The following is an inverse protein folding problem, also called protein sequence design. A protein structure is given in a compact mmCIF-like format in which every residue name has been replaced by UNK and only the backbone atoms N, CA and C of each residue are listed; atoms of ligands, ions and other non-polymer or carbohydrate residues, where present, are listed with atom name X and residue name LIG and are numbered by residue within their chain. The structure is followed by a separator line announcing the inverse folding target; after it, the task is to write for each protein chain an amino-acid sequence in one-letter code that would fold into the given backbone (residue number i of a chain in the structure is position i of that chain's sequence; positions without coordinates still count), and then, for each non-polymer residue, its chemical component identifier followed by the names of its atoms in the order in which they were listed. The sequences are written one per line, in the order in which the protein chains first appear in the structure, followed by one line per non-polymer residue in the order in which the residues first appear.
data_IF_413723070710
#
_entry.id   IF_413723070710
#
_cell.length_a   1.000
_cell.length_b   1.000
_cell.length_c   1.000
_cell.angle_alpha   90.00
_cell.angle_beta   90.00
_cell.angle_gamma   90.00
#
_symmetry.space_group_name_H-M   'P 1'
#
loop_
_entity.id
_entity.type
_entity.pdbx_description
1 polymer ?
#
# COMPACT_ATOMS: atom_id res chain seq x y z
N UNK A 1 -37.88 -21.02 50.61
CA UNK A 1 -35.87 -21.01 50.55
C UNK A 1 -36.19 -21.70 49.08
N UNK A 2 -35.63 -21.15 48.14
CA UNK A 2 -35.83 -22.29 46.75
C UNK A 2 -34.76 -21.86 45.87
N UNK A 3 -33.90 -22.59 45.83
CA UNK A 3 -32.86 -22.91 44.47
C UNK A 3 -33.27 -22.81 43.00
N UNK A 4 -33.43 -22.17 42.36
CA UNK A 4 -33.54 -22.22 41.07
C UNK A 4 -32.20 -22.61 40.18
N UNK A 5 -32.29 -23.68 39.70
CA UNK A 5 -30.98 -24.19 39.14
C UNK A 5 -30.53 -24.19 37.68
N UNK A 6 -30.01 -23.15 37.49
CA UNK A 6 -29.96 -22.57 36.24
C UNK A 6 -28.88 -23.84 35.38
N UNK A 7 -29.65 -24.39 34.41
CA UNK A 7 -28.59 -25.60 33.56
C UNK A 7 -28.53 -24.89 32.36
N UNK A 8 -27.45 -24.71 32.50
CA UNK A 8 -26.38 -23.52 30.91
C UNK A 8 -26.10 -25.21 30.47
N UNK A 9 -26.98 -25.27 29.44
CA UNK A 9 -26.37 -26.30 28.27
C UNK A 9 -25.03 -25.78 27.62
N UNK A 10 -24.30 -26.13 28.21
CA UNK A 10 -22.97 -26.09 26.95
C UNK A 10 -22.68 -27.10 25.68
N UNK A 11 -23.15 -26.15 25.29
CA UNK A 11 -23.27 -27.11 23.76
C UNK A 11 -21.90 -27.37 23.46
N UNK A 12 -21.10 -28.46 23.88
CA UNK A 12 -19.79 -28.82 23.18
C UNK A 12 -20.00 -28.86 21.60
N UNK A 13 -18.83 -27.73 21.12
CA UNK A 13 -18.90 -27.91 20.03
C UNK A 13 -17.61 -27.95 19.49
N UNK A 14 -17.68 -29.61 19.01
CA UNK A 14 -16.65 -30.16 18.53
C UNK A 14 -16.25 -29.96 17.22
N UNK A 15 -15.40 -29.12 16.60
CA UNK A 15 -15.11 -28.59 15.33
C UNK A 15 -13.95 -29.89 14.69
N UNK A 16 -14.33 -29.89 13.45
CA UNK A 16 -13.54 -31.01 13.04
C UNK A 16 -12.97 -30.74 12.44
N UNK A 17 -11.46 -31.53 12.43
CA UNK A 17 -10.14 -31.26 11.74
C UNK A 17 -10.42 -30.56 10.42
N UNK A 18 -11.51 -31.03 9.55
CA UNK A 18 -11.84 -30.58 8.42
C UNK A 18 -12.34 -29.26 8.11
N UNK A 19 -13.02 -28.69 9.42
CA UNK A 19 -13.80 -27.87 8.88
C UNK A 19 -12.06 -26.61 9.64
N UNK A 20 -11.11 -26.95 10.58
CA UNK A 20 -10.54 -26.24 11.15
C UNK A 20 -9.26 -25.79 9.80
N UNK A 21 -9.06 -27.03 9.18
CA UNK A 21 -8.44 -26.82 7.83
C UNK A 21 -8.81 -26.29 6.86
N UNK A 22 -10.18 -26.19 6.55
CA UNK A 22 -10.86 -25.13 6.03
C UNK A 22 -10.97 -24.38 6.13
N UNK A 23 -10.54 -23.61 7.41
CA UNK A 23 -10.38 -21.97 8.17
C UNK A 23 -9.26 -21.61 7.88
N UNK A 24 -8.18 -22.67 7.63
CA UNK A 24 -6.57 -22.38 7.91
C UNK A 24 -6.40 -21.91 6.73
N UNK A 25 -6.91 -22.63 5.30
CA UNK A 25 -6.51 -22.69 3.72
C UNK A 25 -7.60 -21.13 3.65
N UNK A 26 -8.24 -20.93 4.10
CA UNK A 26 -9.22 -19.58 3.81
C UNK A 26 -8.27 -18.47 4.24
N UNK A 27 -7.94 -18.49 5.74
CA UNK A 27 -7.20 -17.77 6.41
C UNK A 27 -5.65 -17.19 5.63
N UNK A 28 -4.82 -18.08 5.26
CA UNK A 28 -3.99 -18.26 3.99
C UNK A 28 -3.92 -17.39 2.46
N UNK A 29 -5.18 -17.39 2.13
CA UNK A 29 -5.89 -16.36 1.13
C UNK A 29 -6.35 -15.59 1.18
N UNK A 30 -6.72 -15.08 2.50
CA UNK A 30 -7.21 -13.38 3.13
C UNK A 30 -5.98 -13.37 4.03
N UNK A 31 -4.64 -13.38 4.09
CA UNK A 31 -3.33 -12.64 4.20
C UNK A 31 -3.12 -11.87 2.95
N UNK A 32 -4.47 -10.84 3.23
CA UNK A 32 -4.22 -9.63 2.53
C UNK A 32 -2.97 -8.52 3.41
N UNK A 33 -1.88 -8.68 3.07
CA UNK A 33 -0.75 -8.39 3.33
C UNK A 33 -1.05 -6.63 2.90
N UNK A 34 -1.22 -5.57 3.69
CA UNK A 34 -0.84 -4.73 2.82
C UNK A 34 -0.33 -4.12 1.79
N UNK A 35 -0.81 -3.87 0.79
CA UNK A 35 0.10 -4.01 -0.32
C UNK A 35 0.79 -2.37 -0.03
N UNK A 36 1.94 -1.71 -0.57
CA UNK A 36 2.38 -0.29 -0.28
C UNK A 36 2.01 0.33 -1.77
N UNK A 37 1.69 1.64 -1.41
CA UNK A 37 1.02 2.17 -2.06
C UNK A 37 1.31 2.27 -4.02
N UNK A 38 0.65 1.74 -4.82
CA UNK A 38 1.45 2.42 -6.37
C UNK A 38 1.73 3.47 -7.13
N UNK A 39 2.59 3.83 -7.65
CA UNK A 39 2.46 4.89 -8.22
C UNK A 39 1.88 4.86 -9.70
N UNK A 40 1.48 6.23 -10.23
CA UNK A 40 1.20 6.21 -11.39
C UNK A 40 1.43 7.60 -12.10
N UNK A 41 1.52 7.88 -12.95
CA UNK A 41 2.05 8.93 -13.85
C UNK A 41 1.40 9.74 -14.90
N UNK A 42 1.16 10.51 -14.45
CA UNK A 42 1.08 11.80 -15.86
C UNK A 42 1.62 12.50 -15.84
N UNK A 43 1.79 12.76 -17.35
CA UNK A 43 2.06 14.51 -18.34
C UNK A 43 1.44 14.80 -18.20
N UNK A 44 1.57 15.81 -17.48
CA UNK A 44 0.50 16.79 -17.15
C UNK A 44 0.32 18.38 -18.35
N UNK A 45 2.22 18.45 -18.88
CA UNK A 45 2.49 19.37 -19.41
C UNK A 45 4.28 18.47 -20.13
N UNK A 46 4.08 19.32 -21.74
CA UNK A 46 5.63 18.49 -22.08
C UNK A 46 6.56 18.83 -21.48
N UNK A 47 7.52 17.18 -21.17
CA UNK A 47 8.50 17.37 -20.48
C UNK A 47 8.03 17.42 -18.91
N UNK A 48 6.93 17.78 -18.57
CA UNK A 48 6.61 17.68 -16.84
C UNK A 48 5.95 16.44 -16.46
N UNK A 49 6.02 15.42 -15.74
CA UNK A 49 5.22 14.34 -15.46
C UNK A 49 4.76 14.65 -13.76
N UNK A 50 3.37 14.31 -13.68
CA UNK A 50 3.29 14.62 -11.81
C UNK A 50 3.23 13.18 -11.33
N UNK A 51 3.27 12.74 -10.47
CA UNK A 51 3.47 10.88 -9.84
C UNK A 51 2.19 11.61 -8.78
N UNK A 52 1.11 10.96 -8.89
CA UNK A 52 -0.09 9.67 -7.89
C UNK A 52 0.43 9.06 -7.32
N UNK A 53 0.52 8.58 -5.93
CA UNK A 53 0.67 7.59 -4.80
C UNK A 53 -0.21 7.72 -4.07
N UNK A 54 -0.94 6.42 -4.40
CA UNK A 54 -1.69 5.66 -3.46
C UNK A 54 -3.19 6.86 -3.48
N UNK A 55 -3.38 7.90 -4.27
CA UNK A 55 -4.78 8.84 -4.58
C UNK A 55 -3.98 9.92 -3.76
N UNK A 56 -2.16 9.97 -3.35
CA UNK A 56 -2.01 11.80 -3.13
C UNK A 56 -0.94 12.05 -3.85
N UNK A 57 -1.13 13.19 -4.13
CA UNK A 57 0.02 13.63 -4.61
C UNK A 57 1.63 13.14 -4.61
N UNK A 58 2.57 12.76 -5.08
CA UNK A 58 3.71 11.84 -5.07
C UNK A 58 5.01 12.81 -5.20
N UNK A 59 4.70 14.10 -6.09
CA UNK A 59 5.93 15.03 -6.60
C UNK A 59 5.77 15.00 -7.95
N UNK A 60 7.11 15.77 -8.99
CA UNK A 60 7.06 15.73 -10.39
C UNK A 60 8.74 14.98 -10.48
N UNK A 61 8.82 15.20 -11.27
CA UNK A 61 9.49 14.87 -12.37
C UNK A 61 9.69 16.10 -13.53
N UNK A 62 10.28 17.19 -13.68
CA UNK A 62 10.64 17.74 -14.91
C UNK A 62 11.43 17.74 -15.79
N UNK A 63 11.43 17.62 -16.87
CA UNK A 63 12.95 18.00 -18.11
C UNK A 63 13.29 18.87 -18.22
N UNK A 64 14.44 19.09 -18.33
CA UNK A 64 15.62 20.10 -18.60
C UNK A 64 16.60 19.52 -19.34
N UNK A 65 17.27 20.11 -20.42
CA UNK A 65 18.46 20.75 -21.02
C UNK A 65 18.70 18.72 -21.14
N UNK A 66 18.13 17.75 -21.33
CA UNK A 66 18.52 16.22 -21.69
C UNK A 66 18.58 15.58 -20.40
N UNK A 67 18.15 16.05 -19.25
CA UNK A 67 18.19 15.98 -18.13
C UNK A 67 16.41 15.61 -16.90
N UNK A 68 16.12 15.00 -16.21
CA UNK A 68 15.62 15.01 -15.62
C UNK A 68 15.08 15.12 -14.12
N UNK A 69 14.79 16.09 -13.56
CA UNK A 69 15.10 16.82 -12.51
C UNK A 69 13.31 16.68 -11.48
N UNK A 70 14.07 15.57 -10.18
CA UNK A 70 12.83 14.91 -9.27
C UNK A 70 12.51 15.97 -8.10
N UNK A 71 11.32 16.32 -7.56
CA UNK A 71 11.20 16.74 -6.41
C UNK A 71 10.06 15.71 -6.06
N UNK A 72 9.81 15.70 -4.53
CA UNK A 72 9.28 14.78 -3.71
C UNK A 72 7.54 15.66 -3.72
N UNK A 73 6.72 14.80 -3.08
CA UNK A 73 5.32 15.70 -2.88
C UNK A 73 5.75 16.90 -1.34
N UNK A 74 6.78 17.29 -1.01
CA UNK A 74 6.69 18.28 -0.14
C UNK A 74 7.97 19.44 -0.98
N UNK A 75 7.85 19.12 -2.49
CA UNK A 75 8.56 20.01 -3.27
C UNK A 75 9.81 19.74 -3.09
N UNK A 76 10.60 18.78 -2.11
CA UNK A 76 12.13 18.43 -1.93
C UNK A 76 13.12 18.15 -2.98
N UNK A 77 14.23 18.56 -3.09
CA UNK A 77 14.37 17.80 -4.06
C UNK A 77 15.43 16.67 -4.07
N UNK A 78 14.98 15.82 -4.62
CA UNK A 78 15.48 14.16 -5.08
C UNK A 78 16.68 14.00 -6.00
N UNK A 79 16.67 14.58 -6.87
CA UNK A 79 18.06 14.31 -7.62
C UNK A 79 17.95 14.90 -9.62
N UNK A 80 18.97 14.77 -9.45
CA UNK A 80 18.87 14.77 -11.58
C UNK A 80 19.23 13.13 -11.88
N UNK A 81 18.29 13.33 -12.85
CA UNK A 81 19.15 11.92 -14.04
C UNK A 81 19.07 12.31 -15.44
N UNK A 82 19.56 11.30 -16.00
CA UNK A 82 19.93 11.12 -17.44
C UNK A 82 18.52 10.73 -17.96
N UNK A 83 17.69 9.44 -17.36
CA UNK A 83 16.55 8.86 -18.11
C UNK A 83 15.41 9.04 -17.13
N UNK A 84 13.84 9.18 -17.47
CA UNK A 84 13.06 9.31 -17.39
C UNK A 84 12.31 7.98 -16.00
N UNK A 85 12.94 6.35 -16.54
CA UNK A 85 12.91 6.03 -15.66
C UNK A 85 13.47 5.83 -14.45
N UNK A 86 14.97 6.47 -14.41
CA UNK A 86 15.92 6.58 -12.87
C UNK A 86 14.88 7.51 -12.09
N UNK A 87 14.69 8.60 -12.88
CA UNK A 87 13.73 9.24 -12.45
C UNK A 87 12.60 9.27 -11.44
N UNK A 88 12.16 8.51 -12.20
CA UNK A 88 10.30 7.77 -11.66
C UNK A 88 10.80 6.61 -10.28
N UNK A 89 11.67 5.98 -10.77
CA UNK A 89 12.42 4.66 -9.73
C UNK A 89 13.32 5.33 -8.65
N UNK A 90 13.08 6.30 -8.96
CA UNK A 90 14.17 7.28 -7.29
C UNK A 90 13.42 8.09 -6.65
N UNK A 91 11.73 8.42 -7.47
CA UNK A 91 10.86 9.07 -6.46
C UNK A 91 10.07 8.35 -5.88
N UNK A 92 9.76 6.58 -6.77
CA UNK A 92 9.05 5.97 -5.73
C UNK A 92 9.93 5.51 -4.32
N UNK A 93 11.05 4.86 -4.47
CA UNK A 93 12.60 4.85 -3.23
C UNK A 93 11.87 6.05 -2.20
N UNK A 94 12.06 7.14 -2.62
CA UNK A 94 11.76 8.12 -1.65
C UNK A 94 10.78 8.46 -0.98
N UNK A 95 10.03 7.90 -1.58
CA UNK A 95 7.99 7.90 -0.97
C UNK A 95 7.76 7.31 -0.46
N UNK A 96 8.09 5.88 0.07
CA UNK A 96 8.55 4.67 0.20
C UNK A 96 9.14 4.98 1.95
N UNK A 97 10.04 6.11 2.13
CA UNK A 97 10.86 6.91 3.40
C UNK A 97 9.85 7.85 3.64
N UNK A 98 9.58 8.35 3.16
CA UNK A 98 8.67 9.86 3.34
C UNK A 98 7.26 9.65 3.83
N UNK A 99 6.66 8.92 3.21
CA UNK A 99 4.99 8.42 3.58
C UNK A 99 4.96 7.04 3.63
N UNK A 100 5.46 6.55 5.03
CA UNK A 100 5.44 5.13 5.65
C UNK A 100 4.20 4.63 5.69
N UNK A 101 3.34 4.96 5.93
CA UNK A 101 1.73 4.95 6.44
C UNK A 101 0.81 5.15 5.27
N UNK A 102 1.41 5.29 4.29
CA UNK A 102 0.60 5.40 2.70
C UNK A 102 0.78 4.00 2.79
N UNK A 103 -0.40 3.16 2.75
CA UNK A 103 -0.66 1.77 2.59
C UNK A 103 -1.67 1.85 1.73
N UNK A 104 -2.49 1.05 0.72
CA UNK A 104 -3.66 0.45 0.15
C UNK A 104 -3.86 -0.69 0.65
N UNK A 105 -5.28 -0.82 1.12
CA UNK A 105 -6.18 -1.98 1.23
C UNK A 105 -5.90 -2.49 0.00
N UNK A 106 -5.42 -4.14 -0.20
CA UNK A 106 -5.41 -4.99 -1.61
C UNK A 106 -7.01 -5.53 -1.29
N UNK A 107 -7.85 -4.99 -2.39
CA UNK A 107 -9.12 -5.66 -3.02
C UNK A 107 -9.09 -7.17 -3.05
#
# INVERSE_FOLDING_TARGET
MTIISHDVHQVEVTLDTDTVDTIAVLEAQVAHTPSRASLSWAEVEPGLWSANYGGYFGGTVDKRDGHYFVSDTFGQYVGDFRSLEDAQSRLAERLHIVLPSVIRPVD
#
